data_IF_446821116675
#
_entry.id   IF_446821116675
#
_cell.length_a   1.000
_cell.length_b   1.000
_cell.length_c   1.000
_cell.angle_alpha   90.00
_cell.angle_beta   90.00
_cell.angle_gamma   90.00
#
_symmetry.space_group_name_H-M   'P 1'
#
loop_
_entity.id
_entity.type
_entity.pdbx_description
1 polymer ?
#
# COMPACT_ATOMS: atom_id res chain seq x y z
N UNK A 1 14.31 7.78 -26.80
CA UNK A 1 13.51 6.22 -27.42
C UNK A 1 12.55 6.08 -26.93
N UNK A 2 11.35 5.74 -26.87
CA UNK A 2 10.19 5.12 -25.92
C UNK A 2 10.24 4.11 -25.79
N UNK A 3 10.60 2.81 -24.69
CA UNK A 3 10.69 1.55 -24.80
C UNK A 3 9.62 0.77 -23.95
N UNK A 4 8.88 -0.80 -25.35
CA UNK A 4 8.23 -0.95 -24.60
C UNK A 4 8.82 -2.17 -23.53
N UNK A 5 8.43 -2.80 -22.29
CA UNK A 5 8.29 -3.45 -21.07
C UNK A 5 7.09 -4.52 -21.21
N UNK A 6 7.80 -5.86 -20.78
CA UNK A 6 6.71 -7.07 -21.24
C UNK A 6 7.00 -7.25 -18.97
N UNK A 7 5.86 -7.35 -18.62
CA UNK A 7 5.36 -7.35 -17.25
C UNK A 7 4.99 -8.66 -17.73
N UNK A 8 5.49 -9.78 -16.79
CA UNK A 8 5.38 -10.96 -16.33
C UNK A 8 4.49 -11.84 -14.71
N UNK A 9 3.30 -12.03 -14.74
CA UNK A 9 2.56 -12.34 -13.63
C UNK A 9 3.09 -13.27 -13.06
N UNK A 10 2.65 -13.57 -11.35
CA UNK A 10 3.36 -14.33 -10.79
C UNK A 10 2.74 -15.98 -11.73
N UNK A 11 3.63 -16.93 -11.62
CA UNK A 11 3.45 -18.07 -12.02
C UNK A 11 2.24 -18.73 -11.60
N UNK A 12 1.77 -19.42 -12.22
CA UNK A 12 0.50 -20.22 -11.55
C UNK A 12 0.57 -21.69 -12.10
N UNK A 13 -0.01 -22.70 -11.16
CA UNK A 13 -0.12 -23.75 -11.68
C UNK A 13 -1.75 -24.37 -12.00
N UNK A 14 -1.73 -24.70 -13.37
CA UNK A 14 -3.19 -25.45 -14.34
C UNK A 14 -2.76 -26.68 -14.60
N UNK A 15 -2.94 -27.50 -13.33
CA UNK A 15 -3.17 -29.44 -13.90
C UNK A 15 -1.39 -29.18 -13.88
N UNK A 16 -0.90 -29.56 -14.60
CA UNK A 16 0.47 -30.09 -15.15
C UNK A 16 1.21 -29.08 -16.06
N UNK A 17 0.51 -27.83 -16.11
CA UNK A 17 1.40 -26.60 -16.71
C UNK A 17 1.57 -25.64 -15.82
N UNK A 18 2.35 -24.74 -15.74
CA UNK A 18 2.66 -23.79 -15.71
C UNK A 18 2.60 -22.18 -16.49
N UNK A 19 1.89 -21.37 -15.93
CA UNK A 19 1.28 -20.69 -16.71
C UNK A 19 1.66 -19.61 -15.86
N UNK A 20 2.37 -18.07 -16.54
CA UNK A 20 2.35 -16.93 -16.55
C UNK A 20 1.59 -15.84 -17.29
N UNK A 21 0.66 -15.08 -16.92
CA UNK A 21 0.27 -13.78 -17.51
C UNK A 21 1.32 -13.21 -18.17
N UNK A 22 1.10 -12.42 -19.00
CA UNK A 22 1.78 -11.36 -19.93
C UNK A 22 1.32 -10.25 -20.00
N UNK A 23 1.74 -9.10 -20.12
CA UNK A 23 1.63 -7.81 -20.78
C UNK A 23 2.57 -7.16 -21.15
N UNK A 24 2.44 -6.67 -22.56
CA UNK A 24 3.53 -5.70 -23.29
C UNK A 24 2.87 -4.14 -22.67
N UNK A 25 3.64 -2.87 -22.33
CA UNK A 25 3.35 -1.84 -21.92
C UNK A 25 4.43 -1.05 -22.54
N UNK A 26 3.64 0.00 -23.30
CA UNK A 26 3.91 1.15 -23.72
C UNK A 26 4.11 2.47 -23.14
N UNK A 27 5.25 3.35 -23.31
CA UNK A 27 5.69 4.38 -23.10
C UNK A 27 4.53 4.95 -22.09
N UNK A 28 4.62 5.37 -20.84
CA UNK A 28 3.28 5.64 -20.00
C UNK A 28 2.00 5.19 -19.45
N UNK A 29 2.19 3.86 -20.03
CA UNK A 29 0.92 3.24 -19.98
C UNK A 29 1.11 2.49 -18.22
N UNK A 30 -0.22 2.69 -17.33
CA UNK A 30 0.02 2.47 -16.05
C UNK A 30 -0.97 1.05 -16.50
N UNK A 31 -0.25 -0.10 -15.99
CA UNK A 31 -0.31 -1.54 -15.02
C UNK A 31 -0.85 -1.59 -13.67
N UNK A 32 -2.05 -2.41 -13.33
CA UNK A 32 -2.73 -2.53 -12.50
C UNK A 32 -2.51 -3.71 -12.41
N UNK A 33 -1.43 -4.48 -11.03
CA UNK A 33 -1.68 -5.78 -10.96
C UNK A 33 -2.67 -6.53 -9.82
N UNK A 34 -3.71 -7.26 -10.66
CA UNK A 34 -4.89 -7.49 -9.49
C UNK A 34 -4.45 -8.73 -8.91
N UNK A 35 -3.25 -8.85 -8.36
CA UNK A 35 -2.92 -10.23 -7.48
C UNK A 35 -1.18 -9.42 -6.72
N UNK A 36 -1.67 -10.10 -5.56
CA UNK A 36 -0.39 -9.91 -4.50
C UNK A 36 0.82 -10.90 -4.82
N UNK A 37 1.84 -10.68 -5.47
CA UNK A 37 2.81 -11.85 -5.75
C UNK A 37 3.82 -11.01 -6.65
N UNK A 38 4.83 -11.72 -7.21
CA UNK A 38 6.15 -11.12 -7.89
C UNK A 38 5.83 -11.35 -9.02
N UNK A 39 6.93 -9.83 -9.67
CA UNK A 39 6.26 -10.06 -11.38
C UNK A 39 7.87 -10.09 -11.86
N UNK A 40 7.69 -10.07 -12.68
CA UNK A 40 8.89 -10.03 -13.52
C UNK A 40 9.30 -8.72 -14.66
N UNK A 41 10.09 -7.82 -14.89
CA UNK A 41 9.46 -6.75 -15.87
C UNK A 41 11.18 -7.10 -17.04
N UNK A 42 10.84 -7.04 -18.14
CA UNK A 42 11.59 -6.94 -18.87
C UNK A 42 11.65 -6.02 -20.11
N UNK A 43 12.69 -5.99 -20.49
CA UNK A 43 12.94 -4.48 -21.45
C UNK A 43 13.21 -5.54 -22.74
N UNK A 44 11.56 -4.83 -23.69
CA UNK A 44 11.47 -6.25 -24.86
C UNK A 44 12.75 -6.29 -25.96
N UNK A 45 13.45 -4.45 -25.86
CA UNK A 45 14.49 -4.08 -27.08
C UNK A 45 16.26 -3.80 -26.44
N UNK A 46 16.30 -4.56 -25.62
CA UNK A 46 17.44 -4.20 -24.65
C UNK A 46 17.93 -3.52 -23.70
N UNK A 47 16.94 -2.79 -23.32
CA UNK A 47 16.92 -1.82 -22.00
C UNK A 47 17.31 -1.63 -20.84
N UNK A 48 17.41 -1.41 -19.69
CA UNK A 48 17.94 -1.20 -18.87
C UNK A 48 16.28 -0.75 -18.11
N UNK A 49 15.90 -1.35 -17.13
CA UNK A 49 14.73 -1.33 -16.57
C UNK A 49 15.09 -1.14 -14.65
N UNK A 50 14.10 0.06 -14.56
CA UNK A 50 14.31 0.63 -13.29
C UNK A 50 12.89 0.72 -12.79
N UNK A 51 13.08 0.15 -11.67
CA UNK A 51 11.40 0.11 -10.49
C UNK A 51 11.77 1.29 -9.55
N UNK A 52 10.58 1.64 -9.65
CA UNK A 52 10.74 3.47 -8.77
C UNK A 52 9.24 3.00 -7.47
N UNK A 53 9.41 3.07 -6.26
CA UNK A 53 8.64 2.80 -6.02
C UNK A 53 7.70 4.46 -5.89
N UNK A 54 6.31 4.66 -6.04
CA UNK A 54 5.37 5.33 -5.72
C UNK A 54 5.37 5.63 -4.46
N UNK A 55 5.02 6.72 -4.13
CA UNK A 55 4.42 6.70 -2.39
C UNK A 55 2.91 6.75 -2.78
N UNK A 56 2.39 6.29 -2.43
CA UNK A 56 0.63 6.20 -2.31
C UNK A 56 -0.18 7.19 -1.40
N UNK A 57 -0.79 7.88 -2.31
CA UNK A 57 -1.59 8.75 -1.55
C UNK A 57 -1.99 8.55 -0.55
N UNK A 58 -2.26 7.42 -0.29
CA UNK A 58 -3.40 7.15 0.70
C UNK A 58 -2.46 6.68 2.22
N UNK A 59 -1.19 7.25 2.15
CA UNK A 59 -0.61 7.50 3.69
C UNK A 59 -0.45 8.94 4.24
N UNK A 60 -1.46 9.82 3.57
CA UNK A 60 -1.81 11.08 4.27
C UNK A 60 -3.01 10.86 5.18
N UNK A 61 -3.71 9.65 4.55
CA UNK A 61 -5.19 9.82 5.48
C UNK A 61 -5.05 8.77 6.36
N UNK A 62 -4.40 7.50 6.50
CA UNK A 62 -4.12 6.64 7.46
C UNK A 62 -3.43 7.54 8.38
N UNK A 63 -2.60 8.65 8.26
CA UNK A 63 -1.73 8.98 9.27
C UNK A 63 -2.95 10.39 9.93
N UNK A 64 -3.74 10.56 9.01
CA UNK A 64 -4.77 11.56 9.80
C UNK A 64 -5.56 10.78 10.98
N UNK A 65 -6.33 9.72 10.09
CA UNK A 65 -6.83 9.05 11.04
C UNK A 65 -6.04 8.55 12.37
N UNK A 66 -4.80 7.86 12.31
CA UNK A 66 -4.20 7.89 13.30
C UNK A 66 -3.87 8.90 13.88
N UNK A 67 -3.44 10.15 14.05
CA UNK A 67 -3.87 10.98 14.62
C UNK A 67 -5.27 11.35 15.32
N UNK A 68 -6.46 11.60 15.10
CA UNK A 68 -7.41 11.44 15.00
C UNK A 68 -8.64 10.66 16.31
N UNK A 69 -7.52 9.52 16.09
CA UNK A 69 -7.60 8.46 17.17
C UNK A 69 -7.05 8.56 18.00
N UNK A 70 -5.41 9.37 18.53
CA UNK A 70 -4.79 9.46 19.22
C UNK A 70 -4.90 10.91 20.05
N UNK A 71 -5.82 11.77 19.62
CA UNK A 71 -6.19 13.00 20.62
C UNK A 71 -7.39 12.32 20.73
N UNK A 72 -8.55 11.41 20.44
CA UNK A 72 -9.58 11.36 21.10
C UNK A 72 -9.22 10.47 22.61
N UNK A 73 -8.34 9.61 22.51
CA UNK A 73 -7.93 8.60 23.44
C UNK A 73 -7.40 9.38 24.69
N UNK A 74 -6.43 10.17 24.54
CA UNK A 74 -6.40 11.21 25.60
C UNK A 74 -6.99 12.23 26.07
N UNK A 75 -8.16 12.48 25.53
CA UNK A 75 -9.45 13.36 26.09
C UNK A 75 -10.26 12.15 26.86
N UNK A 76 -10.82 11.17 26.59
CA UNK A 76 -11.21 10.38 26.99
C UNK A 76 -10.46 9.44 28.04
N UNK A 77 -9.12 9.58 28.16
CA UNK A 77 -8.46 9.50 29.53
C UNK A 77 -8.78 10.02 30.60
N UNK A 78 -8.72 11.54 30.12
CA UNK A 78 -8.84 13.12 31.25
C UNK A 78 -10.17 12.90 31.55
N UNK A 79 -11.34 12.47 30.82
CA UNK A 79 -12.61 12.40 31.80
C UNK A 79 -12.80 11.76 32.42
N UNK A 80 -11.73 10.65 32.94
CA UNK A 80 -11.85 9.23 33.84
C UNK A 80 -11.16 10.12 35.10
N UNK A 81 -9.95 10.88 35.37
CA UNK A 81 -9.53 11.66 36.38
C UNK A 81 -10.40 12.27 36.60
N UNK A 82 -10.78 13.26 36.02
CA UNK A 82 -11.87 14.59 36.56
C UNK A 82 -12.97 14.03 37.28
N UNK A 83 -13.53 12.84 37.31
CA UNK A 83 -14.79 12.33 37.81
C UNK A 83 -14.56 11.35 39.20
N UNK A 84 -13.03 11.26 39.52
CA UNK A 84 -12.40 10.93 40.93
C UNK A 84 -12.79 12.63 41.86
N UNK A 85 -12.33 13.33 41.68
CA UNK A 85 -12.27 14.53 42.05
C UNK A 85 -13.37 15.42 42.94
N UNK A 86 -14.33 14.62 42.22
CA UNK A 86 -15.74 15.09 42.85
C UNK A 86 -16.78 14.39 43.68
N UNK A 87 -15.71 13.52 44.26
CA UNK A 87 -16.10 12.77 45.49
C UNK A 87 -15.72 12.96 46.74
N UNK A 88 -14.83 13.34 46.73
CA UNK A 88 -14.16 13.91 47.97
C UNK A 88 -14.51 14.92 48.71
N UNK A 89 -15.36 14.87 50.22
CA UNK A 89 -16.36 15.44 50.74
C UNK A 89 -15.01 15.63 51.70
N UNK A 90 -14.60 16.62 52.23
CA UNK A 90 -13.60 16.97 53.21
C UNK A 90 -14.62 16.83 54.68
N UNK A 91 -13.93 15.79 55.56
CA UNK A 91 -14.77 15.77 57.19
C UNK A 91 -14.66 17.05 58.02
#
# INVERSE_FOLDING_TARGET
TAGTLLVTGEPRWLGEQVVCSSAVLEPGQAHTLAQGGWVTLTAQHGGAVCVVKQPSRAQRWDAFAAACTAVFRRFSGAARTARRYRSAKPV
#
